data_IF_911900075499
#
_entry.id   IF_911900075499
#
_cell.length_a   1.000
_cell.length_b   1.000
_cell.length_c   1.000
_cell.angle_alpha   90.00
_cell.angle_beta   90.00
_cell.angle_gamma   90.00
#
_symmetry.space_group_name_H-M   'P 1'
#
loop_
_entity.id
_entity.type
_entity.pdbx_description
1 polymer ?
#
# COMPACT_ATOMS: atom_id res chain seq x y z
N UNK A 1 -8.26 29.74 -1.13
CA UNK A 1 -9.00 28.49 -1.63
C UNK A 1 -8.91 27.17 -0.75
N UNK A 2 -9.80 26.88 -0.38
CA UNK A 2 -9.97 25.81 0.48
C UNK A 2 -8.47 24.59 0.09
N UNK A 3 -7.39 23.98 0.88
CA UNK A 3 -6.84 22.93 -0.25
C UNK A 3 -7.21 22.05 -0.06
N UNK A 4 -7.28 21.27 -1.35
CA UNK A 4 -8.65 20.11 -1.44
C UNK A 4 -7.31 18.93 -0.80
N UNK A 5 -7.62 17.91 -0.01
CA UNK A 5 -6.77 17.12 0.75
C UNK A 5 -6.47 16.15 -0.06
N UNK A 6 -5.13 15.28 0.42
CA UNK A 6 -4.75 14.16 -1.34
C UNK A 6 -4.74 12.53 -0.33
N UNK A 7 -5.05 11.97 -0.68
CA UNK A 7 -4.38 10.83 -0.26
C UNK A 7 -3.97 9.34 -1.69
N UNK A 8 -2.80 8.85 -1.02
CA UNK A 8 -2.87 7.84 -2.64
C UNK A 8 -3.00 6.65 -2.26
N UNK A 9 -3.99 5.64 -2.95
CA UNK A 9 -4.19 4.76 -2.65
C UNK A 9 -3.31 3.19 -3.17
N UNK A 10 -2.35 2.15 -2.68
CA UNK A 10 -1.52 1.41 -3.52
C UNK A 10 -2.11 0.19 -3.97
N UNK A 11 -2.83 -0.27 -4.61
CA UNK A 11 -3.65 -1.47 -4.83
C UNK A 11 -2.40 -2.95 -4.72
N UNK A 12 -3.02 -4.23 -4.70
CA UNK A 12 -2.29 -5.27 -4.26
C UNK A 12 -2.01 -6.16 -5.72
N UNK A 13 -1.74 -7.05 -5.61
CA UNK A 13 -1.26 -7.81 -6.82
C UNK A 13 -2.76 -7.83 -7.70
N UNK A 14 -2.69 -7.77 -8.73
CA UNK A 14 -3.76 -8.41 -10.22
C UNK A 14 -5.11 -7.38 -9.69
N UNK A 15 -5.23 -6.47 -9.02
CA UNK A 15 -5.98 -5.34 -8.52
C UNK A 15 -5.64 -4.15 -9.79
N UNK A 16 -6.62 -2.89 -9.50
CA UNK A 16 -6.55 -1.61 -10.24
C UNK A 16 -6.65 -0.64 -9.09
N UNK A 17 -6.46 0.50 -10.12
CA UNK A 17 -7.06 2.02 -9.86
C UNK A 17 -8.42 1.92 -9.65
N UNK A 18 -9.31 1.23 -9.92
CA UNK A 18 -10.79 1.00 -9.91
C UNK A 18 -11.38 -0.16 -9.10
N UNK A 19 -10.66 -0.38 -8.03
CA UNK A 19 -10.76 -1.42 -7.14
C UNK A 19 -11.83 -1.41 -5.90
N UNK A 20 -13.02 -2.24 -5.47
CA UNK A 20 -14.12 -1.69 -4.64
C UNK A 20 -13.31 -0.72 -3.52
N UNK A 21 -12.30 -1.20 -3.19
CA UNK A 21 -11.65 -0.22 -1.92
C UNK A 21 -11.31 1.33 -2.42
N UNK A 22 -11.02 1.27 -3.56
CA UNK A 22 -11.14 2.74 -4.02
C UNK A 22 -12.57 3.12 -4.30
N UNK A 23 -13.44 2.45 -4.72
CA UNK A 23 -14.07 3.23 -4.68
C UNK A 23 -15.47 3.73 -3.18
N UNK A 24 -15.28 2.42 -2.23
CA UNK A 24 -15.27 3.00 -0.94
C UNK A 24 -14.45 4.04 -0.29
N UNK A 25 -12.91 4.18 -0.62
CA UNK A 25 -12.56 5.50 -0.11
C UNK A 25 -12.97 6.22 -1.25
N UNK A 26 -13.34 6.72 -1.68
CA UNK A 26 -13.88 8.03 -2.42
C UNK A 26 -14.89 8.46 -2.24
N UNK A 27 -15.90 7.43 -2.19
CA UNK A 27 -17.33 7.76 -1.18
C UNK A 27 -17.23 8.15 0.07
N UNK A 28 -16.29 7.81 1.16
CA UNK A 28 -16.08 7.90 2.32
C UNK A 28 -15.01 9.18 2.73
N UNK A 29 -14.45 9.40 1.96
CA UNK A 29 -13.95 10.63 1.93
C UNK A 29 -14.11 11.98 0.86
N UNK A 30 -15.25 12.43 1.54
CA UNK A 30 -15.94 13.57 0.56
C UNK A 30 -15.33 14.88 0.93
N UNK A 31 -14.60 15.38 -0.20
CA UNK A 31 -13.37 16.43 -0.27
C UNK A 31 -12.19 16.46 -0.35
N UNK A 32 -12.18 14.74 -0.25
CA UNK A 32 -10.52 14.25 -0.25
C UNK A 32 -10.36 13.76 -2.00
N UNK A 33 -8.97 13.87 -2.55
CA UNK A 33 -8.86 13.68 -3.82
C UNK A 33 -7.70 12.43 -3.52
N UNK A 34 -8.96 11.30 -3.70
CA UNK A 34 -8.11 9.87 -3.36
C UNK A 34 -7.44 9.28 -4.90
N UNK A 35 -5.95 9.40 -5.07
CA UNK A 35 -5.07 9.18 -6.05
C UNK A 35 -4.95 7.74 -6.01
N UNK A 36 -5.61 7.16 -7.02
CA UNK A 36 -5.12 5.52 -7.15
C UNK A 36 -4.67 5.09 -8.71
N UNK A 37 -3.86 4.85 -8.76
CA UNK A 37 -2.46 4.69 -9.91
C UNK A 37 -3.09 3.34 -10.28
N UNK A 38 -2.90 2.70 -11.60
CA UNK A 38 -3.08 1.25 -12.29
C UNK A 38 -1.64 0.90 -12.10
N UNK A 39 -1.03 0.06 -11.34
CA UNK A 39 0.22 -0.86 -11.61
C UNK A 39 0.86 -1.33 -12.65
N UNK A 40 2.45 -0.55 -13.12
CA UNK A 40 3.16 -1.51 -14.35
C UNK A 40 3.30 -2.90 -13.45
N UNK A 41 3.53 -4.00 -14.17
CA UNK A 41 3.47 -5.48 -13.64
C UNK A 41 5.39 -5.21 -13.39
N UNK A 42 6.04 -4.85 -13.74
CA UNK A 42 7.79 -4.44 -13.78
C UNK A 42 7.60 -3.91 -12.21
N UNK A 43 8.02 -4.28 -11.28
CA UNK A 43 8.02 -3.24 -9.67
C UNK A 43 9.22 -2.54 -9.34
N UNK A 44 10.78 -2.40 -10.52
CA UNK A 44 11.08 -1.01 -10.20
C UNK A 44 10.00 0.05 -11.24
N UNK A 45 9.48 0.01 -12.21
CA UNK A 45 9.00 0.55 -12.93
C UNK A 45 7.44 1.36 -12.06
N UNK A 46 6.99 0.32 -11.19
CA UNK A 46 6.05 0.61 -10.60
C UNK A 46 6.35 1.59 -9.16
N UNK A 47 7.56 1.22 -8.36
CA UNK A 47 8.07 1.58 -7.62
C UNK A 47 8.37 3.12 -8.26
N UNK A 48 9.20 3.60 -8.96
CA UNK A 48 9.30 4.68 -9.65
C UNK A 48 7.80 5.80 -10.42
N UNK A 49 7.36 5.22 -10.69
CA UNK A 49 5.98 5.49 -10.93
C UNK A 49 5.69 5.90 -9.27
N UNK A 50 5.01 5.63 -8.44
CA UNK A 50 4.66 5.90 -7.42
C UNK A 50 5.07 6.88 -6.49
N UNK A 51 6.80 6.78 -6.71
CA UNK A 51 7.45 7.79 -6.12
C UNK A 51 7.49 9.59 -6.57
N UNK A 52 7.01 9.27 -8.22
CA UNK A 52 6.90 10.54 -8.79
C UNK A 52 5.14 10.89 -8.31
N UNK A 53 4.63 10.28 -8.44
CA UNK A 53 3.21 10.58 -8.37
C UNK A 53 3.02 11.25 -6.73
N UNK A 54 3.70 10.59 -5.21
CA UNK A 54 3.99 11.25 -4.53
C UNK A 54 4.83 12.63 -4.32
N UNK A 55 5.93 12.54 -5.16
CA UNK A 55 6.42 13.82 -5.57
C UNK A 55 5.59 15.63 -6.12
N UNK A 56 5.08 14.70 -6.83
CA UNK A 56 4.38 15.69 -8.11
C UNK A 56 2.71 16.11 -6.82
N UNK A 57 2.17 14.93 -6.59
CA UNK A 57 0.90 15.37 -5.82
C UNK A 57 1.12 15.51 -4.65
N UNK A 58 1.81 15.39 -3.72
CA UNK A 58 2.29 15.53 -2.07
C UNK A 58 0.56 15.20 -1.91
N UNK A 59 0.25 13.90 -1.92
CA UNK A 59 -0.90 13.19 -0.44
C UNK A 59 0.18 13.22 0.58
N UNK A 60 -0.94 13.83 1.59
CA UNK A 60 -0.71 13.50 3.03
C UNK A 60 -0.85 12.16 3.38
N UNK A 61 -1.10 11.41 2.87
CA UNK A 61 -1.19 9.96 3.22
C UNK A 61 -1.19 8.34 2.20
N UNK A 62 -0.06 8.27 2.02
CA UNK A 62 -0.06 7.06 1.00
C UNK A 62 -1.13 5.70 1.92
N UNK A 63 -1.83 4.52 1.41
CA UNK A 63 -1.96 3.37 1.88
C UNK A 63 -2.19 2.42 0.87
N UNK A 64 -1.29 1.47 1.33
CA UNK A 64 -0.74 0.47 0.65
C UNK A 64 -1.60 -0.80 0.88
N UNK A 65 -2.12 -1.91 0.31
CA UNK A 65 -2.59 -3.02 0.87
C UNK A 65 -1.81 -4.37 0.06
N UNK A 66 -1.55 -5.46 0.90
CA UNK A 66 -1.11 -6.77 0.24
C UNK A 66 0.31 -6.32 -0.74
N UNK A 67 0.73 -6.54 -2.01
CA UNK A 67 1.67 -6.19 -2.82
C UNK A 67 1.85 -4.87 -2.80
N UNK A 68 0.64 -3.59 -2.99
CA UNK A 68 0.73 -2.32 -2.61
C UNK A 68 1.33 -1.93 -0.99
N UNK A 69 1.73 -2.79 -0.28
CA UNK A 69 1.89 -2.75 1.05
C UNK A 69 3.60 -2.20 1.07
N UNK A 70 4.02 -3.24 0.24
CA UNK A 70 5.37 -3.40 -0.06
C UNK A 70 5.90 -2.97 -0.90
N UNK A 71 5.54 -1.83 -1.76
CA UNK A 71 5.74 -0.36 -2.32
C UNK A 71 5.70 0.94 -1.43
N UNK A 72 4.76 0.89 -0.80
CA UNK A 72 4.37 2.23 0.00
C UNK A 72 4.90 2.21 1.02
N UNK A 73 5.72 1.04 2.00
CA UNK A 73 6.27 1.17 2.78
C UNK A 73 7.94 1.55 2.56
N UNK A 74 8.32 1.78 0.96
CA UNK A 74 9.17 2.29 0.05
C UNK A 74 9.33 3.83 0.12
N UNK A 75 7.82 4.49 0.28
CA UNK A 75 7.61 5.67 -0.30
C UNK A 75 7.91 6.84 0.85
N UNK A 76 9.38 7.28 1.10
CA UNK A 76 9.98 8.03 1.92
C UNK A 76 9.22 9.45 2.52
N UNK A 77 9.35 10.11 3.44
CA UNK A 77 9.38 11.46 3.83
C UNK A 77 7.26 11.83 3.56
N UNK A 78 6.63 10.71 3.56
CA UNK A 78 5.12 10.99 3.52
C UNK A 78 4.13 9.68 4.90
N UNK A 79 3.18 10.39 5.52
CA UNK A 79 2.79 9.44 6.67
C UNK A 79 2.09 8.12 5.74
N UNK A 80 2.34 6.45 5.73
CA UNK A 80 2.05 5.62 5.65
C UNK A 80 1.32 4.37 6.20
N UNK A 81 0.39 3.81 5.68
CA UNK A 81 -0.55 2.56 6.07
C UNK A 81 -0.15 1.45 4.92
N UNK A 82 0.61 0.51 5.86
CA UNK A 82 0.40 -0.65 5.34
C UNK A 82 -0.47 -2.07 5.80
N UNK A 83 -1.16 -2.03 4.60
CA UNK A 83 -2.49 -2.88 5.50
C UNK A 83 -2.07 -4.58 4.81
N UNK A 84 -1.86 -5.59 5.70
CA UNK A 84 -1.37 -6.78 5.33
C UNK A 84 -0.14 -7.29 4.20
N UNK A 85 0.60 -6.83 4.50
CA UNK A 85 1.68 -5.77 3.18
C UNK A 85 2.42 -7.25 3.17
N UNK A 86 2.93 -7.43 1.45
CA UNK A 86 3.14 -8.68 1.26
C UNK A 86 5.36 -8.65 0.84
N UNK A 87 5.45 -8.76 1.63
CA UNK A 87 7.00 -8.08 1.13
C UNK A 87 8.01 -9.42 0.94
N UNK A 88 7.04 -10.73 0.34
CA UNK A 88 8.09 -11.39 -0.35
C UNK A 88 7.25 -11.77 -1.62
N UNK A 89 6.89 -11.19 -2.61
CA UNK A 89 6.18 -11.18 -3.64
C UNK A 89 7.04 -12.40 -4.76
N UNK A 90 7.84 -12.10 -4.70
CA UNK A 90 8.55 -13.03 -5.40
C UNK A 90 8.40 -14.21 -5.76
N UNK A 91 8.51 -14.94 -4.00
CA UNK A 91 7.77 -16.41 -3.62
C UNK A 91 6.33 -16.94 -4.22
N UNK A 92 5.39 -15.66 -3.63
CA UNK A 92 4.20 -15.87 -4.04
C UNK A 92 3.85 -16.23 -5.61
N UNK A 93 4.99 -15.26 -6.37
CA UNK A 93 4.62 -15.50 -7.94
C UNK A 93 4.88 -16.49 -8.52
N UNK A 94 6.59 -16.89 -8.03
CA UNK A 94 6.86 -18.08 -8.89
C UNK A 94 6.08 -19.66 -8.31
N UNK A 95 5.58 -19.69 -7.03
CA UNK A 95 4.43 -20.81 -6.30
C UNK A 95 3.09 -20.49 -7.05
N UNK A 96 2.68 -19.71 -6.84
CA UNK A 96 1.30 -19.38 -8.04
C UNK A 96 0.51 -18.85 -8.59
N UNK A 97 1.86 -17.73 -9.32
CA UNK A 97 1.03 -16.32 -10.83
C UNK A 97 1.87 -16.80 -11.82
N UNK A 98 2.90 -18.05 -11.75
CA UNK A 98 3.78 -17.82 -13.50
C UNK A 98 2.95 -17.98 -14.22
N UNK A 99 3.47 -17.12 -15.55
CA UNK A 99 2.25 -17.36 -16.71
C UNK A 99 1.08 -16.01 -16.79
N UNK A 100 0.14 -16.12 -17.67
CA UNK A 100 -1.01 -15.65 -17.46
C UNK A 100 -1.94 -15.48 -16.58
N UNK A 101 -1.67 -14.24 -16.13
CA UNK A 101 -2.87 -13.67 -14.91
C UNK A 101 -4.25 -12.50 -15.39
N UNK A 102 -5.13 -12.71 -14.90
CA UNK A 102 -5.99 -11.93 -15.44
C UNK A 102 -6.33 -11.11 -13.92
N UNK A 103 -6.91 -9.73 -14.40
CA UNK A 103 -6.76 -8.22 -13.64
C UNK A 103 -7.86 -9.07 -12.98
N UNK A 104 -8.54 -8.59 -11.68
CA UNK A 104 -9.65 -8.80 -10.90
C UNK A 104 -10.72 -7.93 -11.12
N UNK A 105 -10.08 -6.28 -11.08
CA UNK A 105 -11.16 -4.72 -10.93
C UNK A 105 -10.42 -4.21 -13.01
N UNK A 106 -11.20 -3.42 -13.40
CA UNK A 106 -11.46 -2.82 -14.69
C UNK A 106 -10.04 -1.89 -14.48
N UNK A 107 -9.17 -1.58 -15.46
CA UNK A 107 -8.02 -0.62 -15.47
C UNK A 107 -8.38 0.26 -16.49
N UNK A 108 -7.55 1.32 -16.15
CA UNK A 108 -8.29 2.95 -16.72
C UNK A 108 -7.31 2.44 -18.20
N UNK A 109 -6.12 1.32 -18.92
CA UNK A 109 -5.61 1.48 -20.06
C UNK A 109 -5.94 0.31 -20.62
N UNK A 110 -7.11 -0.35 -19.98
CA UNK A 110 -7.97 -1.43 -20.57
C UNK A 110 -7.53 -3.06 -20.83
N UNK A 111 -6.28 -2.57 -19.93
CA UNK A 111 -6.39 -4.21 -19.55
C UNK A 111 -6.35 -5.16 -18.88
N UNK A 112 -6.88 -6.79 -19.73
CA UNK A 112 -7.81 -7.34 -18.91
C UNK A 112 -6.99 -8.57 -18.01
N UNK A 113 -5.75 -8.69 -18.74
CA UNK A 113 -4.52 -9.58 -18.71
C UNK A 113 -3.27 -8.87 -18.16
N UNK A 114 -2.44 -9.91 -17.61
CA UNK A 114 -0.92 -9.53 -17.70
C UNK A 114 0.15 -10.67 -17.46
N UNK A 115 1.11 -10.98 -17.89
CA UNK A 115 2.19 -11.96 -17.72
C UNK A 115 2.87 -12.29 -16.53
N UNK A 116 3.35 -12.68 -15.79
CA UNK A 116 4.60 -13.27 -14.74
C UNK A 116 5.36 -14.22 -15.68
N UNK A 117 6.45 -13.76 -15.71
CA UNK A 117 7.88 -14.73 -16.36
C UNK A 117 9.07 -14.42 -15.11
N UNK A 118 9.95 -15.56 -15.54
CA UNK A 118 11.32 -15.25 -14.53
C UNK A 118 11.49 -14.39 -14.10
N UNK A 119 12.02 -13.10 -15.40
CA UNK A 119 12.27 -11.98 -15.23
C UNK A 119 11.92 -10.98 -14.44
N UNK A 120 10.63 -10.89 -14.26
CA UNK A 120 9.68 -10.34 -13.34
C UNK A 120 9.97 -10.79 -12.23
N UNK A 121 10.18 -12.15 -11.48
CA UNK A 121 10.11 -12.28 -10.09
C UNK A 121 11.96 -12.21 -10.04
N UNK A 122 12.59 -12.28 -10.75
CA UNK A 122 13.91 -11.68 -10.13
C UNK A 122 13.81 -10.37 -10.06
N UNK A 123 13.60 -10.02 -11.26
CA UNK A 123 13.03 -8.13 -10.21
C UNK A 123 12.36 -8.07 -9.04
N UNK A 124 11.43 -8.67 -8.53
CA UNK A 124 10.90 -8.74 -7.30
C UNK A 124 12.22 -9.23 -5.90
N UNK A 125 12.68 -10.16 -6.78
CA UNK A 125 14.16 -10.57 -5.32
C UNK A 125 15.14 -9.51 -5.27
N UNK A 126 15.15 -9.10 -6.15
CA UNK A 126 15.79 -7.65 -6.21
C UNK A 126 15.69 -6.54 -5.70
N UNK A 127 14.30 -6.25 -5.46
CA UNK A 127 13.90 -4.96 -4.76
C UNK A 127 13.83 -5.43 -3.26
N UNK A 128 13.49 -6.86 -2.97
CA UNK A 128 12.99 -7.50 -1.82
C UNK A 128 14.47 -7.63 -1.01
N UNK A 129 15.35 -7.41 -1.36
CA UNK A 129 16.45 -7.10 -0.69
C UNK A 129 16.72 -5.93 -0.65
N UNK A 130 16.60 -5.27 -0.70
CA UNK A 130 16.37 -3.47 -0.81
C UNK A 130 15.51 -2.54 -0.14
N UNK A 131 14.18 -3.35 0.03
CA UNK A 131 13.07 -2.62 0.02
C UNK A 131 13.10 -1.94 2.19
N UNK A 132 13.76 -2.35 2.74
CA UNK A 132 14.05 -2.25 4.04
C UNK A 132 15.20 -1.14 4.27
N UNK A 133 16.38 -0.78 3.37
CA UNK A 133 17.46 -0.32 3.46
C UNK A 133 17.44 1.16 3.50
N UNK A 134 17.61 1.81 4.39
CA UNK A 134 18.04 3.33 4.54
C UNK A 134 16.93 3.61 5.63
N UNK A 135 16.10 2.77 6.39
CA UNK A 135 15.26 3.19 7.16
C UNK A 135 15.70 3.86 8.50
N UNK A 136 15.13 5.03 8.51
CA UNK A 136 15.63 5.75 9.64
C UNK A 136 14.83 6.20 10.71
N UNK A 137 14.98 6.51 11.91
CA UNK A 137 14.08 6.46 13.04
C UNK A 137 12.72 7.39 13.16
N UNK A 138 13.02 8.69 12.19
CA UNK A 138 12.20 9.53 11.55
C UNK A 138 11.00 8.81 10.52
N UNK A 139 11.84 8.38 9.65
CA UNK A 139 10.99 7.43 8.89
C UNK A 139 10.05 6.16 9.26
N UNK A 140 10.46 5.41 10.65
CA UNK A 140 9.49 4.52 11.64
C UNK A 140 8.57 5.37 12.36
N UNK A 141 8.67 6.94 12.55
CA UNK A 141 7.42 7.30 12.97
C UNK A 141 6.51 7.47 11.72
N UNK A 142 6.37 7.50 10.55
CA UNK A 142 5.94 7.86 9.50
C UNK A 142 5.60 6.55 8.83
N UNK A 143 5.04 5.39 9.70
CA UNK A 143 4.33 3.81 8.84
C UNK A 143 3.60 3.34 9.96
N UNK A 144 2.69 2.83 9.59
CA UNK A 144 1.88 2.31 10.45
C UNK A 144 1.35 0.94 9.43
N UNK A 145 1.89 -0.68 10.78
CA UNK A 145 1.05 -1.50 9.95
C UNK A 145 -0.13 -2.25 10.26
N UNK A 146 -0.79 -2.58 9.51
CA UNK A 146 -2.86 -2.52 10.34
C UNK A 146 -2.71 -4.36 9.62
N UNK A 147 -3.07 -5.39 10.49
CA UNK A 147 -3.11 -6.38 10.33
C UNK A 147 -4.37 -7.05 10.60
N UNK A 148 -4.40 -7.91 9.58
CA UNK A 148 -5.72 -8.69 9.79
C UNK A 148 -5.37 -10.05 10.69
N UNK A 149 -6.53 -10.35 11.93
CA UNK A 149 -6.12 -10.98 13.08
C UNK A 149 -6.63 -12.68 12.22
N UNK A 150 -6.99 -12.85 10.85
CA UNK A 150 -7.88 -14.13 10.48
C UNK A 150 -6.90 -14.24 8.88
N UNK A 151 -6.17 -13.25 8.17
CA UNK A 151 -5.16 -13.52 7.38
C UNK A 151 -4.72 -14.44 7.19
N UNK A 152 -4.87 -15.82 6.00
CA UNK A 152 -4.19 -17.26 5.78
C UNK A 152 -3.38 -16.29 4.87
N UNK A 153 -3.42 -15.46 3.93
CA UNK A 153 -1.93 -15.04 2.96
C UNK A 153 -0.97 -14.84 3.41
N UNK A 154 -0.72 -13.58 4.76
CA UNK A 154 0.42 -13.11 4.66
C UNK A 154 0.67 -13.13 6.39
N UNK A 155 2.03 -13.31 7.09
CA UNK A 155 2.06 -13.12 7.90
C UNK A 155 3.76 -12.41 8.60
N UNK A 156 3.58 -11.62 8.03
CA UNK A 156 4.80 -9.89 7.95
C UNK A 156 4.38 -9.30 9.47
N UNK A 157 3.75 -9.10 9.94
CA UNK A 157 3.55 -8.98 11.84
C UNK A 157 5.21 -8.45 11.86
N UNK A 158 5.97 -10.01 12.61
CA UNK A 158 7.18 -9.91 13.33
C UNK A 158 8.25 -9.05 12.57
N UNK A 159 8.33 -9.11 11.60
CA UNK A 159 9.50 -8.30 10.59
C UNK A 159 8.71 -7.01 11.18
N UNK A 160 7.49 -6.51 10.94
CA UNK A 160 7.09 -5.16 10.69
C UNK A 160 7.43 -4.89 12.35
N UNK A 161 6.94 -5.40 13.42
CA UNK A 161 7.05 -5.22 14.81
C UNK A 161 8.78 -4.72 15.07
N UNK A 162 9.61 -5.87 14.51
CA UNK A 162 10.93 -6.01 14.54
C UNK A 162 11.46 -4.74 13.64
N UNK A 163 10.79 -3.98 12.85
CA UNK A 163 11.83 -2.92 12.04
C UNK A 163 11.27 -1.72 12.51
N UNK A 164 10.02 -1.76 12.75
CA UNK A 164 9.13 -0.28 13.10
C UNK A 164 8.23 -0.02 14.58
N UNK A 165 8.47 -1.10 15.10
CA UNK A 165 8.06 -1.39 16.42
C UNK A 165 6.89 -1.97 16.53
N UNK A 166 6.58 -2.38 17.90
CA UNK A 166 5.17 -3.25 18.14
C UNK A 166 4.56 -1.76 18.45
N UNK A 167 4.81 -0.87 18.76
CA UNK A 167 3.59 -0.11 18.66
C UNK A 167 3.14 0.97 17.60
N UNK A 168 4.22 0.98 16.44
CA UNK A 168 3.87 0.99 14.67
C UNK A 168 2.17 -0.26 14.22
N UNK A 169 2.60 -1.47 15.46
CA UNK A 169 1.54 -2.37 14.19
C UNK A 169 0.12 -2.33 15.05
N UNK A 170 -1.05 -1.84 14.33
CA UNK A 170 -2.23 -2.78 14.14
C UNK A 170 -3.39 -3.73 13.73
N UNK A 171 -4.14 -4.12 14.73
CA UNK A 171 -5.27 -5.48 14.21
C UNK A 171 -6.33 -5.07 14.06
N UNK A 172 -6.86 -5.71 13.61
CA UNK A 172 -8.49 -5.51 12.98
C UNK A 172 -8.72 -6.93 13.00
N UNK A 173 -10.47 -6.64 13.01
CA UNK A 173 -11.15 -8.36 12.98
C UNK A 173 -11.37 -8.75 11.41
N UNK A 174 -10.45 -9.45 10.84
CA UNK A 174 -10.65 -9.61 9.32
C UNK A 174 -9.33 -10.33 8.45
N UNK A 175 -9.55 -10.17 7.48
CA UNK A 175 -8.92 -11.25 6.50
C UNK A 175 -7.97 -10.55 5.60
N UNK A 176 -7.68 -10.96 4.72
CA UNK A 176 -6.45 -10.42 4.02
C UNK A 176 -7.01 -8.96 3.33
N UNK A 177 -8.49 -9.32 2.89
CA UNK A 177 -8.71 -8.18 2.07
C UNK A 177 -9.34 -7.55 2.25
N UNK A 178 -9.31 -5.83 2.67
CA UNK A 178 -10.26 -5.13 2.90
C UNK A 178 -11.86 -5.29 2.33
N UNK A 179 -12.80 -5.47 3.63
CA UNK A 179 -14.40 -5.30 3.17
C UNK A 179 -14.53 -3.97 4.02
N UNK A 180 -15.82 -3.60 2.99
CA UNK A 180 -16.59 -1.97 2.91
C UNK A 180 -16.28 -1.60 4.74
N UNK A 181 -16.80 -2.65 5.38
CA UNK A 181 -16.81 -2.76 7.49
C UNK A 181 -15.42 -2.15 7.92
N UNK A 182 -14.36 -2.90 7.05
CA UNK A 182 -13.10 -2.81 7.81
C UNK A 182 -12.32 -1.12 7.50
N UNK A 183 -12.66 -1.32 6.01
CA UNK A 183 -12.71 0.18 5.42
C UNK A 183 -13.32 1.54 6.54
N UNK A 184 -14.26 1.04 6.49
CA UNK A 184 -14.82 2.84 7.23
C UNK A 184 -14.67 2.61 8.61
N UNK A 185 -14.58 1.65 9.35
CA UNK A 185 -14.48 1.29 11.29
C UNK A 185 -13.01 1.07 11.30
N UNK A 186 -12.34 0.89 10.51
CA UNK A 186 -10.11 0.73 11.40
C UNK A 186 -9.96 2.03 10.33
N UNK A 187 -10.02 1.91 9.10
CA UNK A 187 -8.51 2.31 8.31
C UNK A 187 -9.12 3.66 8.22
N UNK A 188 -10.37 4.28 7.51
CA UNK A 188 -10.71 5.65 7.84
C UNK A 188 -10.10 6.35 9.45
N UNK A 189 -10.58 5.48 10.27
CA UNK A 189 -10.24 6.02 11.52
C UNK A 189 -8.52 6.57 11.79
N UNK A 190 -8.28 5.54 11.12
CA UNK A 190 -6.73 5.53 11.27
C UNK A 190 -5.58 6.84 10.54
N UNK A 191 -6.52 6.72 9.47
CA UNK A 191 -5.90 7.72 8.38
C UNK A 191 -6.36 9.07 9.20
N UNK A 192 -6.86 9.39 9.58
CA UNK A 192 -7.46 10.48 10.07
C UNK A 192 -6.77 10.87 11.44
N UNK A 193 -6.52 10.01 12.12
CA UNK A 193 -5.39 9.75 13.05
C UNK A 193 -3.65 10.36 12.88
N UNK A 194 -3.17 9.67 11.93
CA UNK A 194 -2.06 10.11 11.14
C UNK A 194 -1.96 10.72 10.65
N UNK A 195 -3.00 11.37 9.83
CA UNK A 195 -3.04 12.90 9.63
C UNK A 195 -2.97 14.36 10.46
N UNK A 196 -3.96 13.75 11.59
CA UNK A 196 -3.98 14.91 12.61
C UNK A 196 -2.66 15.03 13.72
N UNK A 197 -2.12 13.39 13.82
CA UNK A 197 -0.32 13.60 14.44
C UNK A 197 0.51 14.50 13.39
N UNK A 198 0.56 14.29 12.72
CA UNK A 198 1.40 14.79 11.05
C UNK A 198 1.12 16.41 11.47
N UNK A 199 -0.01 17.30 11.56
CA UNK A 199 -0.41 18.38 11.32
C UNK A 199 0.65 18.64 12.12
N UNK A 200 -0.25 18.01 13.91
CA UNK A 200 0.41 19.13 15.07
C UNK A 200 1.96 18.74 15.05
N UNK A 201 2.60 18.02 14.50
CA UNK A 201 4.05 17.86 14.67
C UNK A 201 4.90 19.28 13.77
N UNK A 202 4.06 19.48 12.85
CA UNK A 202 4.92 20.24 11.59
C UNK A 202 4.47 22.15 12.54
N UNK A 203 3.43 22.16 13.35
CA UNK A 203 2.77 23.18 13.32
C UNK A 203 3.95 23.97 15.15
N UNK A 204 4.99 23.08 15.50
CA UNK A 204 5.98 23.14 16.56
C UNK A 204 7.49 23.45 15.92
#
# INVERSE_FOLDING_TARGET
MEHMRKMMYVHGFASSGSSGTVMNLRRSLPGWRVIAPDLPVDPFEALEMLRAIVEEEQPEIVVGTSMGGMYTQQLWGVPRIVVNPSFEMSRSLLFGKMGRNKYVSKRKDGATEFRIDKSVVERFKEMEKHQFDGITDDEKQLVVGLFGDKDPVVHFYPLMAKLYGEERCRWFNGEHRLNDKVVDKVLLPLIMEMVAGEAASQGR
#
